data_IF_738274214095
#
_entry.id   IF_738274214095
#
_cell.length_a   1.000
_cell.length_b   1.000
_cell.length_c   1.000
_cell.angle_alpha   90.00
_cell.angle_beta   90.00
_cell.angle_gamma   90.00
#
_symmetry.space_group_name_H-M   'P 1'
#
loop_
_entity.id
_entity.type
_entity.pdbx_description
1 polymer ?
#
# COMPACT_ATOMS: atom_id res chain seq x y z
N UNK A 1 -0.64 -14.53 16.68
CA UNK A 1 -1.16 -13.63 15.77
C UNK A 1 -0.74 -12.30 15.14
N UNK A 2 -0.21 -12.51 13.98
CA UNK A 2 0.48 -11.82 13.47
C UNK A 2 -0.38 -10.14 13.15
N UNK A 3 -0.21 -8.81 13.90
CA UNK A 3 -0.55 -7.80 13.57
C UNK A 3 -0.60 -6.83 12.90
N UNK A 4 -1.88 -7.18 11.69
CA UNK A 4 -1.27 -6.71 10.23
C UNK A 4 -1.21 -4.84 10.60
N UNK A 5 0.22 -4.61 9.92
CA UNK A 5 0.36 -3.15 9.88
C UNK A 5 0.13 -2.67 8.69
N UNK A 6 -0.04 -1.51 8.81
CA UNK A 6 -0.75 -0.64 7.71
C UNK A 6 0.52 -0.27 6.36
N UNK A 7 -0.04 -0.60 5.27
CA UNK A 7 1.00 -0.42 4.35
C UNK A 7 1.80 0.93 3.93
N UNK A 8 0.98 2.05 4.51
CA UNK A 8 1.43 3.40 4.12
C UNK A 8 2.38 3.82 6.00
N UNK A 9 1.34 3.69 6.50
CA UNK A 9 2.38 4.21 8.32
C UNK A 9 2.96 2.98 8.71
N UNK A 10 2.97 1.94 8.45
CA UNK A 10 3.67 1.22 9.50
C UNK A 10 3.04 0.51 11.04
N UNK A 11 2.29 1.34 11.37
CA UNK A 11 1.42 1.44 12.27
C UNK A 11 0.56 0.03 12.43
N UNK A 12 0.48 -0.36 13.29
CA UNK A 12 -0.19 -1.68 13.85
C UNK A 12 -1.85 -1.23 13.83
N UNK A 13 -2.76 -1.87 13.17
CA UNK A 13 -3.93 -1.71 13.18
C UNK A 13 -4.68 -2.24 13.83
N UNK A 14 -5.94 -1.58 14.63
CA UNK A 14 -6.91 -1.41 15.39
C UNK A 14 -8.15 -1.59 13.79
N UNK A 15 -8.47 -1.00 13.28
CA UNK A 15 -9.19 -0.11 12.25
C UNK A 15 -8.72 0.36 10.51
N UNK A 16 -9.57 -0.18 9.82
CA UNK A 16 -8.96 0.56 8.41
C UNK A 16 -9.52 -0.83 7.45
N UNK A 17 -8.80 -0.32 5.99
CA UNK A 17 -9.83 -0.96 4.89
C UNK A 17 -8.48 -2.28 4.65
N UNK A 18 -9.14 -3.07 4.48
CA UNK A 18 -7.83 -4.56 3.28
C UNK A 18 -7.91 -4.47 2.37
N UNK A 19 -6.84 -4.51 1.53
CA UNK A 19 -6.61 -4.48 0.42
C UNK A 19 -5.77 -5.94 0.04
N UNK A 20 -5.83 -6.95 -0.84
CA UNK A 20 -5.23 -8.11 -1.05
C UNK A 20 -4.37 -8.69 0.34
N UNK A 21 -5.02 -8.96 1.28
CA UNK A 21 -3.76 -9.16 2.24
C UNK A 21 -3.35 -8.40 2.89
N UNK A 22 -3.33 -7.20 2.62
CA UNK A 22 -2.41 -6.07 3.40
C UNK A 22 -3.54 -4.99 4.16
N UNK A 23 -3.32 -4.11 5.26
CA UNK A 23 -4.02 -3.20 5.71
C UNK A 23 -3.54 -2.07 5.37
N UNK A 24 -4.69 -1.40 5.34
CA UNK A 24 -4.53 0.56 5.31
C UNK A 24 -5.28 1.22 6.89
N UNK A 25 -4.57 2.16 7.27
CA UNK A 25 -5.25 2.50 8.65
C UNK A 25 -6.37 3.58 7.97
N UNK A 26 -7.12 3.65 8.98
CA UNK A 26 -8.31 4.31 8.57
C UNK A 26 -7.95 5.97 8.82
N UNK A 27 -6.76 6.77 9.44
CA UNK A 27 -6.01 7.67 9.56
C UNK A 27 -5.52 7.85 7.95
N UNK A 28 -4.74 6.81 7.11
CA UNK A 28 -4.19 6.53 5.65
C UNK A 28 -5.18 6.92 4.88
N UNK A 29 -6.29 6.13 4.82
CA UNK A 29 -7.13 6.04 3.65
C UNK A 29 -7.86 7.84 3.84
N UNK A 30 -7.89 8.31 4.92
CA UNK A 30 -8.69 9.67 5.19
C UNK A 30 -8.01 10.75 4.40
N UNK A 31 -6.32 10.30 4.77
CA UNK A 31 -5.66 11.34 4.37
C UNK A 31 -5.02 10.90 2.66
N UNK A 32 -5.56 9.87 2.04
CA UNK A 32 -5.40 9.64 0.36
C UNK A 32 -6.96 10.47 0.13
N UNK A 33 -7.73 9.63 0.48
CA UNK A 33 -9.18 10.36 0.33
C UNK A 33 -9.36 11.30 -0.22
N UNK A 34 -8.73 12.78 1.27
CA UNK A 34 -8.59 13.83 1.52
C UNK A 34 -7.15 14.53 0.23
N UNK A 35 -6.75 13.55 0.13
CA UNK A 35 -5.43 14.28 -0.86
C UNK A 35 -5.59 14.67 -1.99
N UNK A 36 -5.05 16.04 -2.40
CA UNK A 36 -5.09 16.94 -3.80
C UNK A 36 -3.97 15.22 -4.97
N UNK A 37 -4.59 15.00 -5.98
CA UNK A 37 -3.54 14.32 -6.92
C UNK A 37 -2.13 14.69 -7.05
N UNK A 38 -2.06 15.79 -7.30
CA UNK A 38 -1.24 16.72 -7.24
C UNK A 38 0.34 16.64 -6.55
N UNK A 39 -0.11 15.89 -5.19
CA UNK A 39 0.74 15.61 -3.47
C UNK A 39 1.20 14.39 -3.68
N UNK A 40 2.73 14.55 -2.97
CA UNK A 40 3.83 13.60 -3.23
C UNK A 40 2.94 12.49 -2.26
N UNK A 41 2.32 13.10 -1.14
CA UNK A 41 1.38 11.85 -0.77
C UNK A 41 0.73 10.78 -2.07
N UNK A 42 -0.09 11.31 -2.25
CA UNK A 42 -0.71 10.54 -3.58
C UNK A 42 -0.11 9.81 -4.20
N UNK A 43 1.28 10.13 -5.03
CA UNK A 43 2.50 9.36 -5.59
C UNK A 43 2.61 8.30 -4.76
N UNK A 44 3.09 8.42 -3.69
CA UNK A 44 3.48 7.23 -2.62
C UNK A 44 2.10 6.19 -1.99
N UNK A 45 1.34 6.85 -2.17
CA UNK A 45 0.32 5.79 -1.78
C UNK A 45 0.03 4.91 -3.17
N UNK A 46 -0.20 5.82 -4.25
CA UNK A 46 -0.32 4.90 -5.65
C UNK A 46 0.86 3.79 -6.04
N UNK A 47 2.05 4.01 -5.33
CA UNK A 47 3.44 3.21 -5.45
C UNK A 47 3.25 1.70 -4.73
N UNK A 48 2.79 2.78 -3.30
CA UNK A 48 2.51 1.53 -2.46
C UNK A 48 1.91 0.29 -2.48
N UNK A 49 -0.07 0.94 -3.31
CA UNK A 49 -0.92 0.21 -3.86
C UNK A 49 -0.06 -1.19 -4.82
N UNK A 50 0.25 0.01 -5.48
CA UNK A 50 0.73 -0.98 -6.99
C UNK A 50 1.81 -1.47 -7.33
N UNK A 51 2.82 -1.74 -6.03
CA UNK A 51 3.50 -2.79 -5.68
C UNK A 51 3.12 -4.32 -4.92
N UNK A 52 1.88 -3.21 -4.29
CA UNK A 52 1.06 -4.76 -3.25
C UNK A 52 0.36 -5.59 -4.38
N UNK A 53 -0.12 -4.72 -5.43
CA UNK A 53 -1.01 -5.32 -6.60
C UNK A 53 -0.34 -6.52 -7.17
N UNK A 54 0.59 -5.64 -7.77
CA UNK A 54 1.56 -6.62 -8.53
C UNK A 54 2.08 -7.90 -8.09
N UNK A 55 2.69 -7.72 -6.68
CA UNK A 55 3.36 -8.96 -5.97
C UNK A 55 1.91 -9.97 -6.18
N UNK A 56 0.87 -10.34 -6.83
CA UNK A 56 -0.22 -10.98 -6.50
C UNK A 56 -0.83 -11.54 -8.06
N UNK A 57 0.08 -10.70 -8.86
CA UNK A 57 -0.54 -11.19 -9.97
C UNK A 57 0.62 -12.53 -10.32
N UNK A 58 0.61 -13.66 -10.74
CA UNK A 58 0.99 -14.77 -11.49
C UNK A 58 1.60 -14.25 -12.36
N UNK A 59 2.54 -14.13 -12.49
CA UNK A 59 2.80 -13.35 -14.09
C UNK A 59 4.08 -14.46 -14.52
N UNK A 60 3.41 -14.97 -15.55
CA UNK A 60 4.21 -16.08 -16.78
C UNK A 60 5.37 -15.07 -16.89
N UNK A 61 6.00 -15.69 -16.57
CA UNK A 61 7.64 -15.26 -17.25
C UNK A 61 8.42 -13.78 -17.00
N UNK A 62 7.76 -13.02 -16.50
CA UNK A 62 9.19 -11.93 -16.57
C UNK A 62 8.78 -11.03 -14.88
N UNK A 63 9.96 -11.62 -14.34
CA UNK A 63 10.91 -10.69 -13.28
C UNK A 63 11.42 -9.67 -13.28
N UNK A 64 10.68 -8.21 -12.44
CA UNK A 64 11.26 -7.11 -12.62
C UNK A 64 11.33 -6.28 -11.11
N UNK A 65 12.32 -7.36 -10.57
CA UNK A 65 13.28 -6.58 -9.23
C UNK A 65 13.53 -5.42 -8.92
N UNK A 66 12.53 -4.61 -9.00
CA UNK A 66 13.23 -3.42 -8.63
C UNK A 66 13.89 -3.22 -7.03
N UNK A 67 14.84 -3.89 -6.89
CA UNK A 67 16.09 -3.59 -6.23
C UNK A 67 15.78 -1.96 -5.90
N UNK A 68 15.58 -1.79 -4.21
CA UNK A 68 15.91 -0.51 -3.59
C UNK A 68 17.34 -0.58 -3.54
N UNK A 69 18.20 0.23 -3.69
CA UNK A 69 19.77 0.54 -3.20
C UNK A 69 19.50 2.16 -2.78
#
# INVERSE_FOLDING_TARGET
MAKQRCIICRKALNNGIIINGRVICKSCEGRVVNSKINTDFYNYYRDCIKKTLVDLLPRDGKTRQYFYR
#
